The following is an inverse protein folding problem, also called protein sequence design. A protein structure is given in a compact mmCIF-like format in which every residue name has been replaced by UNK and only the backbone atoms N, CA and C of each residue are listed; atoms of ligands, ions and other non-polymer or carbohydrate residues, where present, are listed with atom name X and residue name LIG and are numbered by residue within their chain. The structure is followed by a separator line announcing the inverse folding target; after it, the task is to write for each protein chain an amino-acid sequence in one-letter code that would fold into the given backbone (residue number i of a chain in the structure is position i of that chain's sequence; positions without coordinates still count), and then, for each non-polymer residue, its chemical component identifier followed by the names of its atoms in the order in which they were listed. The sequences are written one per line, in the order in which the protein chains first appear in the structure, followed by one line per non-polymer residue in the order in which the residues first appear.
data_IF_272174849268
#
_entry.id   IF_272174849268
#
_cell.length_a   1.000
_cell.length_b   1.000
_cell.length_c   1.000
_cell.angle_alpha   90.00
_cell.angle_beta   90.00
_cell.angle_gamma   90.00
#
_symmetry.space_group_name_H-M   'P 1'
#
loop_
_entity.id
_entity.type
_entity.pdbx_description
1 polymer ?
#
# COMPACT_ATOMS: atom_id res chain seq x y z
N UNK A 1 8.70 11.78 7.92
CA UNK A 1 9.76 11.59 9.00
C UNK A 1 9.90 10.28 10.07
N UNK A 2 8.83 10.47 10.38
CA UNK A 2 8.49 9.09 11.52
C UNK A 2 8.94 7.52 10.93
N UNK A 3 8.02 7.53 9.52
CA UNK A 3 8.24 6.36 8.96
C UNK A 3 9.27 5.64 8.62
N UNK A 4 10.24 7.08 8.43
CA UNK A 4 11.81 6.63 8.01
C UNK A 4 12.68 6.06 9.37
N UNK A 5 12.18 6.99 10.49
CA UNK A 5 12.76 6.41 11.85
C UNK A 5 12.69 4.75 11.85
N UNK A 6 11.22 4.55 11.95
CA UNK A 6 10.92 2.96 11.69
C UNK A 6 11.32 2.13 10.89
N UNK A 7 11.65 2.70 10.07
CA UNK A 7 12.58 1.78 8.74
C UNK A 7 14.19 1.60 9.50
N UNK A 8 14.75 2.20 10.04
CA UNK A 8 16.20 2.70 10.31
C UNK A 8 16.01 1.60 11.44
N UNK A 9 15.24 1.43 12.36
CA UNK A 9 14.95 0.93 14.10
C UNK A 9 15.12 -0.37 13.54
N UNK A 10 14.87 -0.93 12.57
CA UNK A 10 14.89 -2.37 11.83
C UNK A 10 16.58 -2.78 11.60
N UNK A 11 17.27 -1.85 11.59
CA UNK A 11 19.06 -2.58 11.23
C UNK A 11 19.65 -2.04 12.64
N UNK A 12 21.06 -3.01 12.59
CA UNK A 12 21.78 -2.20 13.76
C UNK A 12 22.10 -1.11 13.65
N UNK A 13 22.91 -0.81 14.88
CA UNK A 13 22.81 1.00 15.15
C UNK A 13 23.53 1.48 14.20
N UNK A 14 24.70 0.44 14.01
CA UNK A 14 25.75 1.33 13.26
C UNK A 14 25.77 0.94 11.62
N UNK A 15 24.47 0.38 11.03
CA UNK A 15 23.88 0.57 10.28
C UNK A 15 23.05 1.53 9.54
N UNK A 16 22.27 1.82 10.78
CA UNK A 16 21.17 2.81 10.31
C UNK A 16 21.60 3.96 10.96
N UNK A 17 22.55 4.46 11.76
CA UNK A 17 23.14 5.36 11.78
C UNK A 17 24.13 5.99 10.79
N UNK A 18 24.23 4.84 9.44
CA UNK A 18 25.27 5.18 8.71
C UNK A 18 23.95 6.04 7.23
N UNK A 19 22.98 4.93 7.52
CA UNK A 19 22.00 5.04 6.18
C UNK A 19 21.14 6.89 6.42
N UNK A 20 20.56 6.87 7.45
CA UNK A 20 20.20 8.08 8.31
C UNK A 20 21.28 9.14 7.79
N UNK A 21 22.60 9.26 7.76
CA UNK A 21 23.25 10.48 7.71
C UNK A 21 23.07 9.95 6.07
N UNK A 22 23.56 9.14 5.52
CA UNK A 22 23.36 9.28 3.62
C UNK A 22 22.02 9.89 3.18
N UNK A 23 20.91 9.63 3.83
CA UNK A 23 20.00 10.49 3.58
C UNK A 23 19.75 11.63 4.13
N UNK A 24 20.38 12.20 4.84
CA UNK A 24 20.39 13.24 5.21
C UNK A 24 20.87 14.23 4.65
N UNK A 25 22.51 13.53 3.63
CA UNK A 25 23.49 14.24 3.22
C UNK A 25 22.98 14.67 1.62
N UNK A 26 21.82 13.83 1.34
CA UNK A 26 20.77 13.88 -0.20
C UNK A 26 19.85 15.16 -0.15
N UNK A 27 19.31 15.13 1.00
CA UNK A 27 17.94 15.70 1.11
C UNK A 27 17.21 15.33 0.39
N UNK A 28 16.77 14.04 0.04
CA UNK A 28 15.82 13.28 -0.67
C UNK A 28 15.38 11.98 -0.41
N UNK A 29 13.96 12.17 -0.68
CA UNK A 29 12.81 10.83 0.32
C UNK A 29 13.21 9.85 -0.49
N UNK A 30 13.66 8.60 0.92
CA UNK A 30 13.96 7.19 0.78
C UNK A 30 12.96 6.34 0.33
N UNK A 31 12.68 5.95 -0.52
CA UNK A 31 11.39 4.98 -1.10
C UNK A 31 12.20 3.34 -0.49
N UNK A 32 13.45 2.81 -0.68
CA UNK A 32 13.32 1.85 -0.48
C UNK A 32 14.92 2.09 -0.14
N UNK A 33 15.27 0.62 1.01
CA UNK A 33 16.35 0.67 1.25
C UNK A 33 16.78 -0.68 1.04
N UNK A 34 18.01 -1.58 0.03
CA UNK A 34 18.37 -2.84 -0.24
C UNK A 34 19.41 -2.92 0.58
N UNK A 35 19.61 -4.05 1.09
CA UNK A 35 20.85 -4.51 1.84
C UNK A 35 21.02 -5.75 0.79
N UNK A 36 22.40 -6.26 0.67
CA UNK A 36 22.84 -6.92 0.16
C UNK A 36 24.43 -7.61 0.79
N UNK A 37 24.21 -9.19 1.70
CA UNK A 37 25.50 -9.76 1.89
C UNK A 37 26.77 -9.18 1.19
N UNK A 38 28.00 -8.85 1.43
CA UNK A 38 29.36 -8.23 0.85
C UNK A 38 28.94 -7.16 0.14
N UNK A 39 28.07 -6.25 0.22
CA UNK A 39 27.91 -4.67 0.13
C UNK A 39 27.33 -3.83 0.90
N UNK A 40 27.80 -2.40 0.75
CA UNK A 40 26.84 -1.35 1.65
C UNK A 40 25.29 -1.92 1.00
N UNK A 41 24.50 -1.29 2.05
CA UNK A 41 23.27 -0.79 1.93
C UNK A 41 23.16 0.02 1.30
N UNK A 42 22.34 -0.21 -0.15
CA UNK A 42 22.19 1.19 -1.02
C UNK A 42 20.35 2.09 -0.38
N UNK A 43 20.44 3.04 -0.76
CA UNK A 43 19.11 4.27 -0.65
C UNK A 43 18.55 4.42 -2.09
N UNK A 44 17.35 4.07 -2.20
CA UNK A 44 16.70 4.15 -3.75
C UNK A 44 15.92 5.45 -3.23
N UNK A 45 15.35 6.38 -3.93
CA UNK A 45 14.56 7.52 -4.04
C UNK A 45 13.84 7.47 -5.55
N UNK A 46 13.14 8.66 -5.93
CA UNK A 46 12.59 8.40 -7.17
C UNK A 46 13.22 8.15 -8.34
N UNK A 47 14.45 9.24 -8.41
CA UNK A 47 15.34 9.41 -8.92
C UNK A 47 16.75 8.94 -9.38
N UNK A 48 17.39 8.64 -8.19
CA UNK A 48 18.36 8.26 -7.47
C UNK A 48 18.63 6.99 -6.87
N UNK A 49 19.99 6.43 -6.86
CA UNK A 49 20.23 5.27 -6.34
C UNK A 49 21.88 5.50 -5.71
N UNK A 50 22.07 5.69 -4.52
CA UNK A 50 23.47 5.97 -3.21
C UNK A 50 23.13 4.89 -2.37
N UNK A 51 24.56 4.73 -2.79
CA UNK A 51 25.28 3.71 -1.99
C UNK A 51 25.62 4.32 0.09
N UNK A 52 24.88 3.62 0.78
CA UNK A 52 25.64 4.29 2.16
C UNK A 52 26.70 4.15 2.25
N UNK A 53 27.44 5.09 3.12
CA UNK A 53 29.00 5.86 3.23
C UNK A 53 29.48 4.91 4.45
N UNK A 54 29.14 3.55 4.55
CA UNK A 54 29.66 2.24 5.57
C UNK A 54 30.19 0.83 5.09
N UNK A 55 30.03 0.33 6.31
CA UNK A 55 30.78 -1.68 6.04
C UNK A 55 29.69 -1.96 4.96
N UNK A 56 30.33 -2.91 4.40
CA UNK A 56 29.58 -4.17 3.49
C UNK A 56 28.69 -5.02 4.63
N UNK A 57 27.40 -5.30 4.26
CA UNK A 57 26.01 -5.73 5.49
C UNK A 57 26.46 -7.09 5.41
N UNK A 58 26.93 -7.70 6.73
CA UNK A 58 27.06 -8.91 6.70
C UNK A 58 25.96 -9.84 7.30
N UNK A 59 26.09 -11.34 7.17
CA UNK A 59 24.75 -12.68 7.61
C UNK A 59 24.13 -11.95 8.97
N UNK A 60 24.79 -11.61 10.16
CA UNK A 60 24.58 -11.20 11.53
C UNK A 60 23.58 -10.22 11.14
N UNK A 61 23.41 -8.96 10.27
CA UNK A 61 22.53 -8.04 10.07
C UNK A 61 21.47 -8.24 9.50
N UNK A 62 21.43 -9.26 8.42
CA UNK A 62 20.39 -9.54 8.21
C UNK A 62 19.37 -10.44 9.21
N UNK A 63 19.78 -11.14 10.28
CA UNK A 63 19.48 -11.98 11.17
C UNK A 63 18.74 -10.69 11.74
N UNK A 64 19.63 -9.70 11.96
CA UNK A 64 19.40 -8.67 13.35
C UNK A 64 17.84 -8.55 12.74
N UNK A 65 17.75 -8.15 11.57
CA UNK A 65 16.83 -7.22 11.02
C UNK A 65 15.53 -8.44 10.59
N UNK A 66 15.75 -9.52 10.79
CA UNK A 66 14.62 -10.39 10.83
C UNK A 66 13.95 -10.75 11.66
N UNK A 67 14.87 -10.42 12.78
CA UNK A 67 14.35 -10.75 14.09
C UNK A 67 13.43 -9.45 14.52
N UNK A 68 14.05 -8.41 14.00
CA UNK A 68 13.44 -7.07 14.81
C UNK A 68 11.89 -6.99 13.74
N UNK A 69 12.10 -7.29 12.85
CA UNK A 69 11.00 -7.52 11.88
C UNK A 69 10.00 -8.34 12.45
N UNK A 70 10.07 -9.48 12.59
CA UNK A 70 9.05 -10.29 12.87
C UNK A 70 8.70 -10.48 14.31
N UNK A 71 9.48 -9.34 15.21
CA UNK A 71 9.07 -9.14 16.57
C UNK A 71 9.49 -10.32 17.75
N UNK A 72 10.60 -10.61 17.11
CA UNK A 72 10.94 -11.63 17.51
C UNK A 72 10.39 -13.47 17.95
N UNK A 73 9.44 -13.46 16.77
CA UNK A 73 7.90 -14.01 16.45
C UNK A 73 7.76 -14.54 15.36
N UNK A 74 8.80 -15.46 15.05
CA UNK A 74 8.95 -15.95 13.51
C UNK A 74 7.65 -16.90 12.89
N UNK A 75 7.26 -17.75 13.95
CA UNK A 75 6.07 -18.34 13.81
C UNK A 75 4.62 -17.57 13.59
N UNK A 76 4.23 -16.13 14.02
CA UNK A 76 3.42 -15.15 13.94
C UNK A 76 3.21 -14.48 12.32
N UNK A 77 4.62 -14.68 11.99
CA UNK A 77 4.78 -13.91 10.67
C UNK A 77 4.97 -15.35 9.60
N UNK A 78 4.93 -16.40 9.85
CA UNK A 78 5.00 -17.28 8.88
C UNK A 78 4.18 -17.69 7.40
N UNK A 79 3.26 -17.29 7.35
CA UNK A 79 2.36 -16.96 6.22
C UNK A 79 3.14 -15.69 5.46
N UNK A 80 3.59 -14.34 6.09
CA UNK A 80 3.92 -13.61 5.20
C UNK A 80 5.09 -13.89 5.17
N UNK A 81 6.54 -14.69 5.37
CA UNK A 81 7.65 -15.31 5.24
C UNK A 81 7.38 -16.15 3.76
N UNK A 82 6.31 -16.52 3.91
CA UNK A 82 6.24 -18.12 2.52
C UNK A 82 5.56 -17.25 1.26
N UNK A 83 5.17 -15.93 1.46
CA UNK A 83 4.89 -14.89 0.50
C UNK A 83 5.80 -14.15 -0.01
N UNK A 84 7.42 -14.30 0.71
CA UNK A 84 8.49 -13.61 0.60
C UNK A 84 8.56 -12.20 1.07
N UNK A 85 7.77 -11.51 2.31
CA UNK A 85 7.60 -10.46 2.54
C UNK A 85 6.99 -10.20 4.33
N UNK A 86 7.71 -9.25 4.55
CA UNK A 86 7.14 -9.38 6.32
C UNK A 86 6.54 -7.47 5.61
N UNK A 87 5.54 -7.50 7.14
CA UNK A 87 4.85 -6.28 6.96
C UNK A 87 5.31 -5.30 8.58
N UNK A 88 6.40 -4.58 8.65
CA UNK A 88 6.70 -3.74 10.02
C UNK A 88 6.05 -2.90 10.56
N UNK A 89 6.18 -2.21 11.80
CA UNK A 89 5.81 -1.30 12.04
C UNK A 89 6.04 0.01 11.26
N UNK A 90 4.81 0.89 11.42
CA UNK A 90 5.06 2.12 10.05
C UNK A 90 4.54 1.70 8.74
N UNK A 91 3.82 0.41 8.69
CA UNK A 91 3.91 0.00 7.51
C UNK A 91 4.52 -0.27 6.10
N UNK A 92 6.42 -0.19 6.79
CA UNK A 92 7.70 -0.67 6.05
C UNK A 92 6.91 -2.11 5.56
N UNK A 93 7.56 -2.30 4.31
CA UNK A 93 7.53 -3.88 3.82
C UNK A 93 8.93 -4.09 3.50
N UNK A 94 9.35 -5.24 4.49
CA UNK A 94 10.72 -6.46 4.06
C UNK A 94 10.33 -7.46 2.91
N UNK A 95 11.11 -7.00 2.06
CA UNK A 95 11.16 -7.74 1.08
C UNK A 95 12.31 -9.06 1.38
N UNK A 96 11.84 -9.91 1.40
CA UNK A 96 13.27 -11.48 1.42
C UNK A 96 14.01 -12.27 0.66
N UNK A 97 15.06 -12.43 0.38
CA UNK A 97 15.35 -13.29 -0.74
C UNK A 97 16.67 -13.92 0.27
N UNK A 98 16.26 -14.99 -0.41
CA UNK A 98 17.48 -16.49 0.46
C UNK A 98 17.65 -17.60 0.18
N UNK A 99 18.18 -18.55 0.86
CA UNK A 99 17.62 -19.82 0.30
C UNK A 99 16.09 -20.31 0.48
N UNK A 100 15.04 -20.54 -0.48
CA UNK A 100 13.37 -21.09 -0.24
C UNK A 100 13.89 -22.14 -0.08
N UNK A 101 12.67 -23.01 0.81
CA UNK A 101 12.60 -24.48 1.51
C UNK A 101 10.82 -24.55 1.32
N UNK A 102 10.97 -26.47 0.76
CA UNK A 102 9.28 -26.42 1.02
C UNK A 102 9.00 -27.91 0.88
N UNK A 103 8.13 -28.62 1.80
CA UNK A 103 8.37 -30.75 1.27
C UNK A 103 7.49 -31.07 0.12
N UNK A 104 6.92 -30.41 -0.41
CA UNK A 104 6.20 -30.94 -1.50
C UNK A 104 6.50 -29.89 -2.84
N UNK A 105 6.56 -30.01 -3.98
CA UNK A 105 6.75 -29.63 -5.07
C UNK A 105 5.37 -28.65 -5.24
N UNK A 106 6.61 -27.44 -5.41
CA UNK A 106 5.52 -26.21 -5.60
C UNK A 106 4.91 -25.57 -4.72
N UNK A 107 5.27 -26.18 -3.43
CA UNK A 107 4.92 -25.50 -2.28
C UNK A 107 6.19 -24.90 -1.25
N UNK A 108 6.32 -23.56 -0.85
CA UNK A 108 7.38 -22.96 -0.33
C UNK A 108 7.05 -22.41 1.15
N UNK A 109 8.08 -23.16 1.88
CA UNK A 109 7.25 -23.49 3.41
C UNK A 109 8.41 -22.34 4.24
N UNK A 110 9.05 -21.91 3.61
CA UNK A 110 9.83 -20.39 3.77
C UNK A 110 10.69 -20.08 2.88
N UNK A 111 11.81 -19.13 4.19
CA UNK A 111 13.37 -19.06 3.13
C UNK A 111 14.12 -18.86 4.65
N UNK A 112 15.12 -19.39 4.55
CA UNK A 112 16.30 -19.55 5.19
C UNK A 112 17.40 -18.63 4.27
N UNK A 113 19.05 -18.90 5.64
CA UNK A 113 19.89 -18.51 4.85
C UNK A 113 19.62 -16.93 4.13
N UNK A 114 19.32 -15.80 4.45
CA UNK A 114 18.64 -14.48 3.70
C UNK A 114 20.33 -14.06 3.02
N UNK A 115 20.04 -13.68 1.87
CA UNK A 115 21.30 -13.09 1.08
C UNK A 115 21.34 -12.07 1.19
N UNK A 116 19.53 -11.11 0.99
CA UNK A 116 19.26 -9.73 0.69
C UNK A 116 18.07 -9.51 1.27
N UNK A 117 17.60 -8.36 1.59
CA UNK A 117 16.16 -7.84 2.05
C UNK A 117 15.99 -6.72 1.37
N UNK A 118 14.73 -5.96 0.93
CA UNK A 118 14.96 -4.72 0.39
C UNK A 118 13.66 -4.23 1.28
N UNK A 119 13.75 -3.12 1.64
CA UNK A 119 12.63 -2.38 2.86
C UNK A 119 12.13 -0.99 2.39
N UNK A 120 11.09 -1.19 2.06
CA UNK A 120 10.17 -0.37 1.67
C UNK A 120 9.60 0.51 2.61
N UNK A 121 9.94 1.99 2.53
CA UNK A 121 9.73 2.46 2.88
C UNK A 121 8.23 3.63 2.77
N UNK A 122 7.02 3.12 3.45
CA UNK A 122 5.89 3.70 2.44
C UNK A 122 5.53 5.56 3.19
N UNK A 123 5.62 6.02 2.18
CA UNK A 123 5.27 7.64 2.38
C UNK A 123 3.89 8.22 2.40
N UNK A 124 3.55 8.96 2.98
CA UNK A 124 1.95 9.97 3.67
C UNK A 124 2.60 11.40 2.27
N UNK A 125 1.61 11.97 1.57
CA UNK A 125 1.74 13.00 1.04
C UNK A 125 0.35 13.41 1.48
N UNK A 126 0.28 13.90 2.21
CA UNK A 126 -0.91 15.22 2.61
C UNK A 126 -1.45 16.48 1.64
N UNK A 127 -2.79 16.18 1.58
CA UNK A 127 -2.44 17.72 0.34
C UNK A 127 -2.96 17.10 -0.80
N UNK A 128 -2.57 15.72 -1.13
CA UNK A 128 -2.51 15.38 -2.39
C UNK A 128 -3.95 15.26 -3.17
N UNK A 129 -4.89 14.76 -2.53
CA UNK A 129 -6.58 15.23 -3.03
C UNK A 129 -7.10 16.21 -2.85
N UNK A 130 -6.58 17.55 -2.17
CA UNK A 130 -6.79 18.54 -1.24
C UNK A 130 -7.94 19.61 -2.63
N UNK A 131 -7.14 19.38 -4.04
CA UNK A 131 -7.81 19.99 -5.07
C UNK A 131 -8.54 18.88 -5.88
N UNK A 132 -9.00 17.82 -5.82
CA UNK A 132 -9.36 16.63 -5.86
C UNK A 132 -10.67 16.34 -5.41
N UNK A 133 -11.09 15.88 -4.21
CA UNK A 133 -11.80 15.33 -3.15
C UNK A 133 -12.84 17.07 -3.48
N UNK A 134 -13.05 18.25 -3.68
CA UNK A 134 -13.69 19.09 -3.61
C UNK A 134 -14.75 18.60 -5.01
N UNK A 135 -14.00 18.37 -5.84
CA UNK A 135 -14.06 18.55 -7.44
C UNK A 135 -15.09 16.83 -7.33
N UNK A 136 -14.88 15.87 -6.11
CA UNK A 136 -15.67 14.76 -6.44
C UNK A 136 -16.59 14.78 -5.70
N UNK A 137 -16.92 15.69 -4.91
CA UNK A 137 -17.58 16.36 -3.87
C UNK A 137 -19.09 17.26 -3.94
N UNK A 138 -18.81 17.60 -5.76
CA UNK A 138 -19.35 18.92 -5.97
C UNK A 138 -21.28 18.35 -6.22
N UNK A 139 -21.77 17.56 -6.43
CA UNK A 139 -23.02 16.73 -6.40
C UNK A 139 -23.38 15.57 -5.39
N UNK A 140 -22.11 15.29 -4.21
CA UNK A 140 -22.26 14.42 -3.88
C UNK A 140 -20.95 13.67 -4.04
N UNK A 141 -20.94 12.72 -3.17
CA UNK A 141 -19.53 11.71 -3.38
C UNK A 141 -20.72 10.19 -3.94
N UNK A 142 -19.88 9.57 -5.49
CA UNK A 142 -20.36 8.46 -6.11
C UNK A 142 -19.31 7.91 -6.05
N UNK A 143 -19.36 6.62 -6.67
CA UNK A 143 -18.78 5.28 -6.46
C UNK A 143 -17.50 5.55 -7.63
N UNK A 144 -16.30 5.56 -7.35
CA UNK A 144 -15.38 6.71 -8.12
C UNK A 144 -13.41 5.25 -7.96
N UNK A 145 -12.98 5.25 -9.52
CA UNK A 145 -12.19 4.18 -9.29
C UNK A 145 -11.00 5.28 -10.08
N UNK A 146 -9.86 4.65 -9.54
CA UNK A 146 -8.70 5.62 -9.45
C UNK A 146 -7.88 4.92 -10.25
N UNK A 147 -7.24 5.32 -11.40
CA UNK A 147 -6.38 4.55 -12.27
C UNK A 147 -4.67 4.91 -12.43
N UNK A 148 -4.17 4.33 -12.52
CA UNK A 148 -2.32 4.50 -12.74
C UNK A 148 -1.93 3.41 -12.91
N UNK A 149 -1.05 3.15 -13.84
CA UNK A 149 0.21 2.26 -13.45
C UNK A 149 0.91 1.72 -12.72
N UNK A 150 1.82 0.75 -12.43
CA UNK A 150 2.48 0.35 -11.23
C UNK A 150 2.91 1.88 -10.78
N UNK A 151 3.46 1.98 -9.32
CA UNK A 151 3.95 3.42 -8.88
C UNK A 151 3.63 4.35 -9.43
N UNK A 152 2.69 4.33 -9.87
CA UNK A 152 1.69 6.06 -10.15
C UNK A 152 1.21 6.47 -8.47
N UNK A 153 0.92 5.89 -7.64
CA UNK A 153 0.78 6.59 -6.48
C UNK A 153 -0.66 6.56 -6.46
N UNK A 154 -1.31 5.35 -6.87
CA UNK A 154 -3.05 5.08 -6.49
C UNK A 154 -2.99 4.87 -4.93
N UNK A 155 -2.25 4.06 -4.36
CA UNK A 155 -2.70 3.75 -2.69
C UNK A 155 -2.67 5.23 -1.77
N UNK A 156 -1.38 5.90 -2.58
CA UNK A 156 -1.43 7.33 -1.94
C UNK A 156 -2.51 8.10 -1.93
N UNK A 157 -3.00 8.30 -3.10
CA UNK A 157 -4.05 9.24 -3.53
C UNK A 157 -5.25 8.52 -2.91
N UNK A 158 -5.26 7.08 -2.99
CA UNK A 158 -6.78 6.43 -2.39
C UNK A 158 -6.90 6.72 -0.52
N UNK A 159 -5.41 6.67 -0.32
CA UNK A 159 -5.24 7.15 1.22
C UNK A 159 -6.08 8.70 1.94
N UNK A 160 -5.12 9.21 0.49
CA UNK A 160 -5.48 10.96 1.06
C UNK A 160 -7.47 11.25 0.82
N UNK A 161 -7.48 10.69 0.02
CA UNK A 161 -9.26 11.04 -0.23
C UNK A 161 -10.09 10.18 0.66
N UNK A 162 -9.46 8.95 1.42
CA UNK A 162 -10.54 8.58 2.17
C UNK A 162 -10.73 9.70 3.60
N UNK A 163 -9.02 9.90 3.89
CA UNK A 163 -9.08 10.90 4.41
C UNK A 163 -9.97 12.33 4.68
N UNK A 164 -9.86 12.45 3.11
CA UNK A 164 -10.17 14.06 2.80
C UNK A 164 -12.01 13.91 3.08
N UNK A 165 -12.48 12.88 2.48
CA UNK A 165 -13.89 12.76 2.50
C UNK A 165 -14.40 12.01 4.19
N UNK A 166 -13.61 11.44 4.83
CA UNK A 166 -14.00 11.03 6.02
C UNK A 166 -13.61 12.22 6.84
N UNK A 167 -12.88 13.61 6.50
CA UNK A 167 -13.07 14.59 7.30
C UNK A 167 -14.26 16.09 6.77
N UNK A 168 -14.88 15.06 5.97
CA UNK A 168 -16.25 15.89 5.35
C UNK A 168 -17.06 15.21 5.80
N UNK A 169 -17.34 14.53 6.81
CA UNK A 169 -18.48 14.04 7.29
C UNK A 169 -19.01 12.24 7.32
N UNK A 170 -18.20 12.19 6.09
CA UNK A 170 -18.59 10.86 5.79
C UNK A 170 -18.13 9.33 6.27
N UNK A 171 -19.26 8.80 6.79
CA UNK A 171 -18.35 7.12 7.14
C UNK A 171 -17.94 6.49 6.45
N UNK A 172 -16.50 6.34 6.46
CA UNK A 172 -15.78 5.41 5.45
C UNK A 172 -15.56 3.85 5.74
N UNK A 173 -15.69 3.01 5.71
CA UNK A 173 -15.21 1.53 5.97
C UNK A 173 -13.90 1.14 4.97
N UNK A 174 -13.23 1.14 5.07
CA UNK A 174 -11.56 0.85 5.04
C UNK A 174 -11.36 -0.19 4.65
N UNK A 175 -11.12 -1.34 3.45
CA UNK A 175 -10.25 -2.98 3.33
C UNK A 175 -9.14 -2.45 3.01
N UNK A 176 -7.91 -2.84 3.85
CA UNK A 176 -6.25 -2.58 3.52
C UNK A 176 -6.16 -3.71 3.73
N UNK A 177 -6.26 -4.63 2.82
CA UNK A 177 -5.81 -6.44 2.80
C UNK A 177 -4.17 -6.13 2.88
N UNK A 178 -3.44 -5.48 2.69
CA UNK A 178 -1.93 -5.90 2.92
C UNK A 178 -1.34 -4.40 3.18
N UNK A 179 -2.46 -4.02 4.59
CA UNK A 179 -1.87 -2.72 5.26
C UNK A 179 -1.24 -1.47 5.23
N UNK A 180 -0.81 -1.65 3.00
CA UNK A 180 -0.48 -0.61 2.63
C UNK A 180 -0.97 0.94 2.91
N UNK A 181 -2.27 0.88 3.02
CA UNK A 181 -3.09 2.20 2.79
C UNK A 181 -3.20 3.07 4.70
N UNK A 182 -3.46 2.19 5.23
CA UNK A 182 -3.87 2.88 6.89
C UNK A 182 -2.28 2.22 7.68
N UNK A 183 -1.91 0.86 7.57
CA UNK A 183 -0.94 0.09 8.25
C UNK A 183 -1.01 0.23 9.53
N UNK A 184 -2.13 -0.52 9.80
CA UNK A 184 -2.80 -0.59 11.30
C UNK A 184 -1.98 -1.17 12.25
N UNK A 185 -1.23 -1.15 12.79
CA UNK A 185 -0.11 -1.17 13.96
C UNK A 185 -0.98 -1.20 15.86
N UNK A 186 -1.30 -2.02 16.30
CA UNK A 186 -1.80 -2.42 17.68
C UNK A 186 -2.45 -1.66 17.35
N UNK A 187 -3.39 -2.35 16.76
CA UNK A 187 -5.01 -1.61 16.60
C UNK A 187 -5.19 -0.23 15.90
N UNK A 188 -4.22 0.37 15.92
CA UNK A 188 -4.00 1.68 15.73
C UNK A 188 -4.03 1.75 14.14
N UNK A 189 -4.67 2.65 13.09
CA UNK A 189 -3.54 3.12 12.23
C UNK A 189 -2.74 4.20 11.99
N UNK A 190 -1.07 3.79 11.02
CA UNK A 190 -0.21 5.08 11.15
C UNK A 190 0.14 6.15 10.60
N UNK A 191 -1.17 5.64 9.24
CA UNK A 191 -1.38 6.67 8.84
C UNK A 191 -2.45 7.41 9.04
N UNK A 192 -2.56 8.85 8.57
CA UNK A 192 -4.03 9.63 8.52
C UNK A 192 -5.39 8.69 8.21
N UNK A 193 -5.67 8.36 8.27
CA UNK A 193 -7.28 7.83 7.15
C UNK A 193 -8.38 8.54 7.76
N UNK A 194 -8.15 9.91 8.76
CA UNK A 194 -9.72 10.76 9.43
C UNK A 194 -10.52 9.53 10.51
N UNK A 195 -11.04 10.92 11.06
CA UNK A 195 -11.74 10.36 12.23
C UNK A 195 -13.24 9.32 12.23
N UNK A 196 -14.09 9.59 11.03
CA UNK A 196 -14.55 8.86 10.41
C UNK A 196 -14.32 7.31 9.81
N UNK A 197 -13.01 7.00 9.61
CA UNK A 197 -12.65 5.76 8.79
C UNK A 197 -12.66 4.33 10.15
N UNK A 198 -13.09 3.78 9.29
CA UNK A 198 -13.15 2.27 10.11
C UNK A 198 -12.33 1.37 9.07
N UNK A 199 -11.21 0.95 9.87
CA UNK A 199 -10.01 -0.06 9.18
C UNK A 199 -10.43 -1.52 10.03
N UNK A 200 -10.51 -2.36 8.34
CA UNK A 200 -10.38 -3.43 8.82
C UNK A 200 -9.04 -3.94 7.60
N UNK A 201 -8.27 -4.92 8.34
CA UNK A 201 -7.16 -5.60 8.09
C UNK A 201 -6.97 -7.03 7.85
N UNK A 202 -6.38 -7.61 6.72
CA UNK A 202 -6.31 -9.10 6.77
C UNK A 202 -7.47 -9.88 6.34
N UNK A 203 -7.80 -11.34 6.33
CA UNK A 203 -8.69 -12.13 5.24
C UNK A 203 -8.75 -11.61 3.54
N UNK A 204 -9.58 -12.43 3.82
CA UNK A 204 -10.65 -12.13 2.39
C UNK A 204 -11.25 -10.63 1.64
N UNK A 205 -10.70 -10.25 0.71
CA UNK A 205 -11.17 -8.43 0.43
C UNK A 205 -12.68 -8.66 0.61
N UNK A 206 -12.83 -10.00 -0.10
CA UNK A 206 -14.50 -9.74 -0.75
C UNK A 206 -15.61 -9.99 0.82
N UNK A 207 -15.18 -11.10 0.86
CA UNK A 207 -15.86 -11.33 2.51
C UNK A 207 -15.74 -10.56 3.92
N UNK A 208 -14.39 -9.64 3.93
CA UNK A 208 -14.60 -8.30 4.84
C UNK A 208 -15.22 -7.42 4.29
N UNK A 209 -15.45 -6.64 3.30
CA UNK A 209 -16.57 -5.85 2.62
C UNK A 209 -17.59 -6.57 3.17
N UNK A 210 -17.88 -7.78 2.78
CA UNK A 210 -19.27 -7.87 3.33
C UNK A 210 -19.70 -7.62 4.48
N UNK A 211 -18.29 -7.99 5.67
CA UNK A 211 -18.79 -7.68 7.03
C UNK A 211 -19.03 -6.53 7.51
N UNK A 212 -17.83 -5.58 6.50
CA UNK A 212 -18.24 -4.14 6.76
C UNK A 212 -19.47 -3.21 6.57
N UNK A 213 -20.08 -3.81 5.59
CA UNK A 213 -20.80 -3.26 5.20
C UNK A 213 -22.58 -3.67 6.28
N UNK A 214 -22.31 -4.92 6.67
CA UNK A 214 -23.71 -5.15 7.64
C UNK A 214 -23.20 -4.67 8.81
N UNK A 215 -21.90 -4.30 9.38
CA UNK A 215 -21.44 -4.17 10.54
C UNK A 215 -21.45 -2.36 10.84
N UNK A 216 -20.71 -2.20 10.06
CA UNK A 216 -20.65 -0.70 9.80
C UNK A 216 -21.41 0.57 9.16
N UNK A 217 -22.14 0.30 8.58
CA UNK A 217 -23.24 0.94 7.67
C UNK A 217 -22.35 2.49 6.78
N UNK A 218 -21.03 1.70 6.54
CA UNK A 218 -20.69 3.02 6.12
C UNK A 218 -21.24 4.04 4.48
N UNK A 219 -21.02 5.16 4.59
CA UNK A 219 -21.20 5.99 3.19
C UNK A 219 -20.46 5.44 2.21
N UNK A 220 -18.65 5.17 2.07
CA UNK A 220 -18.44 4.90 1.39
C UNK A 220 -17.92 3.70 1.72
N UNK A 221 -17.42 2.84 0.97
CA UNK A 221 -16.32 1.76 1.05
C UNK A 221 -15.38 1.45 0.25
N UNK A 222 -13.89 2.23 0.94
CA UNK A 222 -13.32 2.04 0.33
C UNK A 222 -11.97 0.46 0.15
N UNK A 223 -11.46 0.40 -1.07
CA UNK A 223 -10.46 -0.59 -0.28
C UNK A 223 -9.19 -0.74 -1.74
N UNK A 224 -8.03 -1.12 -1.64
CA UNK A 224 -7.36 -1.19 -2.71
C UNK A 224 -7.79 -1.87 -3.87
N UNK A 225 -6.61 -2.31 -4.49
CA UNK A 225 -6.51 -3.04 -6.10
C UNK A 225 -7.98 -3.90 -6.54
N UNK A 226 -8.59 -3.57 -7.08
CA UNK A 226 -9.90 -4.84 -7.77
C UNK A 226 -9.04 -5.77 -8.48
N UNK A 227 -8.35 -6.90 -7.87
CA UNK A 227 -7.85 -8.56 -8.13
C UNK A 227 -9.07 -9.46 -8.63
N UNK A 228 -10.00 -9.65 -8.28
CA UNK A 228 -10.54 -10.99 -8.61
C UNK A 228 -11.77 -11.25 -8.89
N UNK A 229 -13.02 -11.98 -9.57
CA UNK A 229 -13.92 -11.68 -9.70
C UNK A 229 -14.65 -11.73 -8.28
N UNK A 230 -14.44 -12.77 -7.38
CA UNK A 230 -15.20 -11.91 -6.01
C UNK A 230 -15.16 -10.63 -5.40
N UNK A 231 -13.95 -9.93 -5.94
CA UNK A 231 -14.10 -8.62 -5.63
C UNK A 231 -15.45 -7.68 -5.98
N UNK A 232 -15.22 -7.92 -7.35
CA UNK A 232 -16.91 -7.77 -8.33
C UNK A 232 -18.17 -8.13 -7.99
N UNK A 233 -18.22 -8.90 -7.22
CA UNK A 233 -19.18 -9.19 -6.46
C UNK A 233 -19.77 -8.41 -4.74
N UNK A 234 -18.87 -8.52 -4.29
CA UNK A 234 -19.08 -7.54 -3.28
C UNK A 234 -19.32 -6.22 -3.52
N UNK A 235 -18.79 -5.74 -4.90
CA UNK A 235 -18.58 -4.58 -5.18
C UNK A 235 -20.52 -4.10 -5.69
N UNK A 236 -20.92 -5.68 -6.50
CA UNK A 236 -22.25 -5.16 -7.29
C UNK A 236 -23.39 -5.47 -5.77
N UNK A 237 -23.05 -5.94 -4.62
CA UNK A 237 -23.68 -5.87 -3.45
C UNK A 237 -24.16 -4.60 -2.96
N UNK A 238 -22.45 -3.88 -2.61
CA UNK A 238 -22.53 -3.09 -1.75
C UNK A 238 -22.95 -1.95 -2.53
N UNK A 239 -23.27 -1.67 -4.09
CA UNK A 239 -23.74 -0.47 -4.65
C UNK A 239 -25.01 -0.80 -4.63
N UNK A 240 -25.72 -1.87 -4.78
CA UNK A 240 -27.03 -2.28 -4.58
C UNK A 240 -27.79 -1.69 -3.37
N UNK A 241 -26.83 -1.81 -2.32
CA UNK A 241 -27.04 -1.44 -1.43
C UNK A 241 -27.29 -0.10 -0.76
N UNK A 242 -27.11 0.87 -2.19
CA UNK A 242 -26.42 2.64 -1.88
C UNK A 242 -25.28 2.46 -1.56
N UNK A 243 -24.33 2.18 -1.05
CA UNK A 243 -22.69 2.74 -0.70
C UNK A 243 -22.41 2.82 -1.66
N UNK A 244 -21.63 4.16 -1.92
CA UNK A 244 -20.49 4.71 -2.73
C UNK A 244 -19.36 3.75 -3.09
N UNK A 245 -18.49 3.79 -3.67
CA UNK A 245 -17.32 2.52 -3.77
C UNK A 245 -16.17 3.83 -3.98
N UNK A 246 -14.85 3.40 -3.59
CA UNK A 246 -13.87 4.12 -3.60
C UNK A 246 -12.94 3.01 -3.90
N UNK A 247 -12.14 2.72 -5.22
CA UNK A 247 -11.53 1.90 -5.79
C UNK A 247 -10.03 2.13 -6.33
N UNK A 248 -9.13 1.32 -6.53
CA UNK A 248 -7.95 1.67 -7.27
C UNK A 248 -7.92 0.58 -8.44
N UNK A 249 -7.40 0.91 -9.56
CA UNK A 249 -7.02 -0.06 -10.62
C UNK A 249 -5.96 0.51 -11.54
N UNK A 250 -4.75 -0.75 -12.05
CA UNK A 250 -3.55 -0.54 -12.39
C UNK A 250 -4.26 -0.43 -14.60
N UNK A 251 -4.50 0.30 -14.56
CA UNK A 251 -4.77 1.13 -15.86
C UNK A 251 -4.04 2.50 -16.24
N UNK A 252 -3.73 2.65 -17.13
CA UNK A 252 -3.13 4.00 -18.34
C UNK A 252 -4.45 4.62 -18.36
N UNK A 253 -5.43 4.66 -18.60
CA UNK A 253 -6.58 4.65 -18.93
C UNK A 253 -8.01 4.23 -18.84
N UNK A 254 -9.26 4.86 -18.93
CA UNK A 254 -10.50 3.95 -18.89
C UNK A 254 -10.38 3.02 -19.95
N UNK A 255 -9.91 3.48 -21.35
CA UNK A 255 -10.11 2.55 -22.32
C UNK A 255 -9.24 1.46 -22.33
N UNK A 256 -7.94 1.55 -21.69
CA UNK A 256 -7.16 0.60 -21.26
C UNK A 256 -7.41 -0.31 -20.55
N UNK A 257 -8.63 0.18 -19.65
CA UNK A 257 -9.26 -0.99 -18.57
C UNK A 257 -10.59 -1.65 -18.89
N UNK A 258 -11.33 -1.02 -20.12
CA UNK A 258 -12.49 -2.08 -21.00
C UNK A 258 -11.81 -3.11 -21.65
N UNK A 259 -10.54 -2.99 -22.33
CA UNK A 259 -9.82 -3.99 -22.94
C UNK A 259 -9.83 -5.63 -21.81
N UNK A 260 -9.61 -5.23 -20.57
CA UNK A 260 -9.56 -6.19 -19.63
C UNK A 260 -11.00 -6.81 -19.26
N UNK A 261 -10.97 -7.74 -19.04
CA UNK A 261 -12.61 -8.84 -19.01
C UNK A 261 -13.50 -8.20 -17.69
N UNK A 262 -11.98 -8.82 -16.27
CA UNK A 262 -12.40 -8.29 -15.25
C UNK A 262 -13.27 -7.14 -14.84
N UNK A 263 -12.68 -5.96 -15.88
CA UNK A 263 -13.28 -4.49 -15.51
C UNK A 263 -14.30 -4.42 -16.14
N UNK A 264 -14.48 -4.96 -17.41
CA UNK A 264 -15.71 -4.79 -18.89
C UNK A 264 -16.97 -4.70 -17.95
N UNK A 265 -17.61 -5.92 -16.81
CA UNK A 265 -18.08 -6.13 -16.55
C UNK A 265 -18.67 -5.08 -15.31
N UNK A 266 -17.81 -4.36 -14.91
CA UNK A 266 -17.64 -3.13 -13.70
C UNK A 266 -18.27 -2.13 -14.09
N UNK A 267 -17.96 -1.69 -15.34
CA UNK A 267 -17.95 -0.75 -16.41
C UNK A 267 -18.97 -0.42 -16.80
N UNK A 268 -19.60 -1.69 -17.25
CA UNK A 268 -20.80 -1.90 -18.29
C UNK A 268 -22.19 -2.15 -17.42
N UNK A 269 -21.71 -2.54 -15.97
CA UNK A 269 -22.88 -2.06 -14.84
C UNK A 269 -22.80 -0.81 -14.22
N UNK A 270 -22.61 0.12 -14.49
CA UNK A 270 -22.62 1.47 -14.42
C UNK A 270 -21.92 1.16 -12.87
N UNK A 271 -21.31 0.50 -12.11
CA UNK A 271 -21.08 0.74 -10.89
C UNK A 271 -20.13 1.92 -10.45
N UNK A 272 -19.19 2.34 -11.05
CA UNK A 272 -18.50 2.94 -11.02
C UNK A 272 -19.10 4.49 -11.98
N UNK A 273 -18.91 5.64 -11.46
CA UNK A 273 -19.50 6.61 -12.07
C UNK A 273 -18.76 7.85 -12.74
N UNK A 274 -17.51 7.42 -11.79
CA UNK A 274 -16.15 8.24 -12.21
C UNK A 274 -14.84 7.66 -12.64
N UNK A 275 -13.92 7.99 -13.08
CA UNK A 275 -12.54 7.77 -12.64
C UNK A 275 -11.82 8.50 -12.74
N UNK A 276 -10.30 8.47 -12.32
CA UNK A 276 -9.60 9.51 -11.72
C UNK A 276 -8.23 8.96 -12.16
N UNK A 277 -7.89 9.65 -13.30
CA UNK A 277 -6.74 8.98 -14.14
C UNK A 277 -5.17 9.88 -13.45
N UNK A 278 -4.31 9.21 -13.21
CA UNK A 278 -3.09 9.88 -12.60
C UNK A 278 -1.90 9.52 -13.69
N UNK A 279 -2.04 10.87 -13.74
CA UNK A 279 -0.80 11.05 -14.76
C UNK A 279 0.59 11.68 -14.07
N UNK A 280 2.01 11.54 -14.44
CA UNK A 280 3.33 12.29 -14.37
C UNK A 280 3.73 12.92 -15.21
N UNK A 281 4.28 14.09 -15.12
CA UNK A 281 5.03 14.88 -15.97
C UNK A 281 6.14 15.49 -15.21
N UNK A 282 7.17 15.59 -15.38
CA UNK A 282 8.23 16.60 -14.76
C UNK A 282 8.54 16.28 -13.35
N UNK A 283 8.11 15.08 -12.72
CA UNK A 283 8.36 14.55 -11.32
C UNK A 283 7.03 14.79 -10.52
N UNK A 284 5.62 15.73 -10.78
CA UNK A 284 4.52 16.26 -10.56
C UNK A 284 3.34 15.05 -11.08
N UNK A 285 2.32 14.93 -10.10
CA UNK A 285 1.23 14.42 -10.51
C UNK A 285 0.27 15.17 -10.96
N UNK A 286 -0.81 14.49 -11.79
CA UNK A 286 -1.88 15.24 -12.42
C UNK A 286 -2.84 14.52 -12.58
N UNK A 287 -4.30 14.99 -11.78
CA UNK A 287 -5.37 14.12 -11.74
C UNK A 287 -5.90 14.78 -12.56
N UNK A 288 -7.01 13.45 -13.40
CA UNK A 288 -7.92 14.04 -14.50
C UNK A 288 -9.30 13.16 -14.26
N UNK A 289 -10.61 13.90 -14.03
CA UNK A 289 -11.61 13.23 -13.52
C UNK A 289 -12.47 13.19 -15.08
N UNK A 290 -12.89 11.42 -15.12
CA UNK A 290 -13.56 11.17 -16.45
C UNK A 290 -14.88 10.84 -16.00
N UNK A 291 -15.99 11.25 -16.25
CA UNK A 291 -17.12 10.72 -15.85
C UNK A 291 -17.57 9.00 -16.79
N UNK A 292 -18.48 8.04 -15.95
CA UNK A 292 -18.43 7.03 -16.78
C UNK A 292 -19.73 7.14 -16.91
N UNK A 293 -20.30 6.18 -18.25
CA UNK A 293 -21.53 6.03 -18.59
C UNK A 293 -22.48 5.46 -17.97
#
# INVERSE_FOLDING_TARGET
MIFTNQALALFPPSLGQAIAQTQRDRDELVEEICCRIGRPPVLLTQENVYPAACRAVLPDDLDYLLERATRASVYAAADQIRQGYLQTAGGCRVGLCGCAYGQAAGQIDGIRQLSSVSVRIPHAVPGCADALVPQLMKDGFCSTLILSPPGGGKTTLLRECVRRLSDQGLRISLMDERGEIAAVQNRTPQFDVGANTDVMTGGQKAACCMMLLRAMRPDVLAFDEISAPEDIEAMRIAAGCGVALLATAHAQSVGALRCRALYRALLDEHIFRRAVCITRSGGARFYTIEELP
#
